data_IF_127118471236
#
_entry.id   IF_127118471236
#
_cell.length_a   1.000
_cell.length_b   1.000
_cell.length_c   1.000
_cell.angle_alpha   90.00
_cell.angle_beta   90.00
_cell.angle_gamma   90.00
#
_symmetry.space_group_name_H-M   'P 1'
#
loop_
_entity.id
_entity.type
_entity.pdbx_description
1 polymer ?
#
# COMPACT_ATOMS: atom_id res chain seq x y z
N UNK A 1 -17.05 -44.29 17.91
CA UNK A 1 -15.76 -43.66 17.67
C UNK A 1 -15.98 -41.98 16.85
N UNK A 2 -15.59 -41.34 17.77
CA UNK A 2 -16.21 -39.76 17.95
C UNK A 2 -14.90 -39.12 17.09
N UNK A 3 -15.21 -38.68 15.82
CA UNK A 3 -14.66 -38.25 14.91
C UNK A 3 -14.26 -36.57 15.47
N UNK A 4 -13.38 -36.29 15.97
CA UNK A 4 -12.68 -34.78 16.66
C UNK A 4 -12.61 -34.13 15.06
N UNK A 5 -13.74 -32.84 14.91
CA UNK A 5 -13.29 -32.06 13.19
C UNK A 5 -11.91 -31.59 13.76
N UNK A 6 -11.27 -32.16 12.26
CA UNK A 6 -10.04 -31.58 11.77
C UNK A 6 -9.62 -30.17 12.17
N UNK A 7 -8.77 -29.24 12.78
CA UNK A 7 -9.05 -28.01 12.61
C UNK A 7 -8.88 -27.21 11.98
N UNK A 8 -9.86 -26.25 11.07
CA UNK A 8 -10.29 -25.92 9.90
C UNK A 8 -8.50 -25.18 9.54
N UNK A 9 -7.88 -25.10 8.70
CA UNK A 9 -6.40 -24.50 9.11
C UNK A 9 -6.82 -23.61 7.54
N UNK A 10 -7.89 -22.48 8.09
CA UNK A 10 -7.71 -21.16 6.83
C UNK A 10 -5.81 -20.90 7.24
N UNK A 11 -5.69 -20.49 5.74
CA UNK A 11 -4.83 -19.64 5.38
C UNK A 11 -4.41 -18.94 6.03
N UNK A 12 -2.97 -18.82 7.28
CA UNK A 12 -2.88 -17.99 8.08
C UNK A 12 -2.58 -16.66 7.77
N UNK A 13 -2.82 -15.58 6.72
CA UNK A 13 -2.75 -14.05 6.56
C UNK A 13 -1.54 -14.00 7.02
N UNK A 14 -0.27 -13.55 6.92
CA UNK A 14 0.65 -13.35 7.56
C UNK A 14 -0.45 -11.59 8.70
N UNK A 15 0.23 -11.64 9.73
CA UNK A 15 -0.29 -10.58 10.79
C UNK A 15 1.00 -9.22 10.64
N UNK A 16 0.26 -8.17 10.80
CA UNK A 16 1.22 -6.96 10.32
C UNK A 16 2.73 -6.67 11.22
N UNK A 17 2.12 -8.09 12.38
CA UNK A 17 4.06 -7.87 13.07
C UNK A 17 4.86 -8.52 11.78
N UNK A 18 4.06 -9.69 11.30
CA UNK A 18 4.66 -10.98 10.67
C UNK A 18 5.26 -9.81 9.23
N UNK A 19 4.11 -9.61 8.30
CA UNK A 19 4.32 -8.54 7.33
C UNK A 19 5.51 -7.36 8.04
N UNK A 20 5.77 -6.81 8.55
CA UNK A 20 6.64 -5.90 9.21
C UNK A 20 8.16 -6.50 8.94
N UNK A 21 8.16 -7.61 10.02
CA UNK A 21 9.23 -8.33 10.14
C UNK A 21 9.79 -9.04 8.55
N UNK A 22 9.05 -9.41 8.42
CA UNK A 22 9.44 -10.31 6.80
C UNK A 22 9.65 -9.23 5.99
N UNK A 23 9.18 -8.35 5.33
CA UNK A 23 9.79 -7.09 4.44
C UNK A 23 10.45 -6.28 4.98
N UNK A 24 11.11 -5.92 6.38
CA UNK A 24 11.63 -4.84 6.76
C UNK A 24 10.97 -3.28 6.81
N UNK A 25 9.23 -3.83 6.52
CA UNK A 25 8.40 -2.70 7.03
C UNK A 25 8.33 -1.23 7.71
N UNK A 26 8.65 -0.45 7.62
CA UNK A 26 8.28 0.64 8.48
C UNK A 26 6.99 0.50 8.92
N UNK A 27 6.39 1.29 10.54
CA UNK A 27 4.66 1.32 10.29
C UNK A 27 3.99 2.19 8.78
N UNK A 28 4.78 2.96 8.88
CA UNK A 28 4.60 4.21 7.24
C UNK A 28 4.23 3.12 6.44
N UNK A 29 4.63 2.46 6.01
CA UNK A 29 4.62 1.83 4.58
C UNK A 29 3.44 0.58 5.18
N UNK A 30 3.77 -0.08 5.89
CA UNK A 30 2.38 -0.92 6.12
C UNK A 30 1.19 -0.07 6.21
N UNK A 31 0.99 1.13 7.14
CA UNK A 31 -0.23 2.03 6.78
C UNK A 31 -0.90 2.12 5.18
N UNK A 32 0.83 2.56 4.50
CA UNK A 32 0.45 2.84 2.87
C UNK A 32 0.05 1.20 2.21
N UNK A 33 0.19 0.45 2.20
CA UNK A 33 0.01 -0.63 1.50
C UNK A 33 -1.38 -1.46 2.54
N UNK A 34 -1.84 -1.35 3.11
CA UNK A 34 -3.24 -1.26 3.74
C UNK A 34 -3.78 -0.52 3.31
N UNK A 35 -3.73 0.68 3.05
CA UNK A 35 -4.65 1.97 2.30
C UNK A 35 -4.58 1.49 0.31
N UNK A 36 -3.66 1.41 -0.08
CA UNK A 36 -3.22 1.01 -1.27
C UNK A 36 -4.33 0.29 -1.80
N UNK A 37 -5.88 0.16 -2.43
CA UNK A 37 -6.29 -0.59 -3.17
C UNK A 37 -5.68 -1.25 -4.00
N UNK A 38 -5.14 0.12 -4.87
CA UNK A 38 -4.10 -0.82 -6.04
C UNK A 38 -2.90 -0.05 -6.43
N UNK A 39 -1.69 -0.89 -6.82
CA UNK A 39 -0.70 -0.07 -7.08
C UNK A 39 -0.40 0.69 -7.57
N UNK A 40 0.23 1.60 -7.59
CA UNK A 40 0.06 2.98 -9.19
C UNK A 40 0.48 2.62 -10.04
N UNK A 41 0.83 2.93 -11.44
CA UNK A 41 0.91 2.46 -12.53
C UNK A 41 2.64 3.13 -12.71
N UNK A 42 3.89 1.74 -12.75
CA UNK A 42 4.80 2.11 -12.26
C UNK A 42 5.67 3.10 -13.21
N UNK A 43 5.38 4.02 -14.05
CA UNK A 43 5.63 4.71 -14.79
C UNK A 43 6.03 5.80 -14.12
N UNK A 44 5.12 6.49 -12.92
CA UNK A 44 4.99 7.85 -12.25
C UNK A 44 6.08 7.69 -10.90
N UNK A 45 6.85 6.95 -10.52
CA UNK A 45 7.96 6.73 -9.58
C UNK A 45 8.81 6.05 -10.32
N UNK A 46 8.83 5.29 -11.77
CA UNK A 46 9.91 4.80 -12.38
C UNK A 46 11.35 6.20 -12.39
N UNK A 47 12.22 5.46 -12.12
CA UNK A 47 13.72 6.49 -12.15
C UNK A 47 13.49 7.66 -11.49
N UNK A 48 13.01 7.41 -10.15
CA UNK A 48 12.76 8.84 -9.01
C UNK A 48 13.91 8.13 -8.13
N UNK A 49 14.87 8.72 -8.03
CA UNK A 49 16.08 8.93 -6.69
C UNK A 49 15.75 8.89 -5.12
N UNK A 50 14.72 10.31 -5.24
CA UNK A 50 14.54 10.94 -3.98
C UNK A 50 13.58 10.48 -3.15
N UNK A 51 13.88 9.26 -2.28
CA UNK A 51 13.62 8.68 -1.28
C UNK A 51 12.17 9.37 -0.57
N UNK A 52 12.43 10.27 -0.44
CA UNK A 52 11.02 11.31 0.13
C UNK A 52 10.32 11.81 -0.58
N UNK A 53 10.85 12.14 -1.65
CA UNK A 53 9.55 12.33 -2.56
C UNK A 53 8.50 11.31 -3.04
N UNK A 54 9.32 9.87 -3.05
CA UNK A 54 8.58 8.77 -3.34
C UNK A 54 7.59 8.56 -2.54
N UNK A 55 8.44 8.65 -0.86
CA UNK A 55 7.29 8.45 0.38
C UNK A 55 6.35 9.55 0.00
N UNK A 56 6.41 10.76 -0.24
CA UNK A 56 5.24 11.55 -0.13
C UNK A 56 4.09 11.31 -0.79
N UNK A 57 4.69 11.28 -2.21
CA UNK A 57 3.44 10.23 -3.50
C UNK A 57 2.55 9.19 -2.76
N UNK A 58 3.16 7.79 -2.40
CA UNK A 58 2.53 7.23 -1.73
C UNK A 58 1.69 7.89 -0.76
N UNK A 59 2.33 8.23 0.58
CA UNK A 59 1.33 8.76 1.14
C UNK A 59 0.07 9.32 0.95
N UNK A 60 -0.18 10.37 -0.40
CA UNK A 60 -0.77 11.11 -0.54
C UNK A 60 -2.12 10.06 -1.55
N UNK A 61 -1.10 9.20 -2.24
CA UNK A 61 -2.07 8.05 -2.60
C UNK A 61 -2.92 7.19 -1.79
N UNK A 62 -2.19 7.05 -0.56
CA UNK A 62 -2.76 6.41 0.26
C UNK A 62 -3.60 6.75 1.97
N UNK A 63 -4.08 8.41 0.86
CA UNK A 63 -4.93 9.37 1.53
C UNK A 63 -3.85 9.76 3.12
N UNK A 64 -2.93 9.50 3.46
CA UNK A 64 -2.07 9.67 4.12
C UNK A 64 -1.68 11.00 4.34
N UNK A 65 -1.94 11.73 3.20
CA UNK A 65 -1.68 13.05 2.99
C UNK A 65 -2.80 13.95 2.52
N UNK A 66 -2.93 15.59 2.98
CA UNK A 66 -4.09 16.06 2.52
C UNK A 66 -3.86 16.79 1.17
N UNK A 67 -2.37 16.78 0.80
CA UNK A 67 -1.80 17.31 -0.72
C UNK A 67 -1.24 16.45 -1.09
N UNK A 68 -1.24 16.55 -2.66
CA UNK A 68 -0.43 15.89 -3.71
C UNK A 68 1.01 16.38 -3.17
N UNK A 69 2.00 15.56 -3.45
CA UNK A 69 3.22 16.63 -4.07
C UNK A 69 3.33 16.88 -5.20
N UNK A 70 4.67 18.18 -5.02
CA UNK A 70 4.48 19.36 -6.17
C UNK A 70 4.55 18.27 -7.42
N UNK A 71 3.85 19.03 -7.80
CA UNK A 71 3.21 18.43 -9.29
C UNK A 71 4.37 18.94 -10.76
N UNK A 72 4.40 17.64 -10.70
CA UNK A 72 5.59 17.51 -12.33
C UNK A 72 4.86 16.87 -12.79
N UNK A 73 4.17 15.51 -12.72
CA UNK A 73 3.51 14.73 -13.49
C UNK A 73 2.26 14.25 -13.37
N UNK A 74 1.15 14.40 -14.12
CA UNK A 74 0.39 13.23 -14.63
C UNK A 74 -0.37 12.27 -13.96
N UNK A 75 -0.11 11.81 -12.61
CA UNK A 75 -0.84 11.17 -11.93
C UNK A 75 -2.77 11.72 -11.62
N UNK A 76 -3.11 10.97 -11.89
CA UNK A 76 -4.78 10.90 -11.66
C UNK A 76 -5.10 9.65 -10.77
N UNK A 77 -5.58 9.76 -9.60
CA UNK A 77 -5.58 8.59 -9.08
C UNK A 77 -7.34 8.10 -9.64
N UNK A 78 -7.48 6.57 -9.48
CA UNK A 78 -8.68 5.97 -10.20
C UNK A 78 -10.34 6.57 -9.92
N UNK A 79 -9.53 7.10 -7.99
CA UNK A 79 -10.92 7.60 -7.40
C UNK A 79 -11.41 9.18 -8.04
N UNK A 80 -10.36 9.68 -8.73
CA UNK A 80 -10.79 10.57 -9.19
C UNK A 80 -11.24 10.94 -10.88
N UNK A 81 -11.12 9.67 -11.59
CA UNK A 81 -11.90 9.39 -12.46
C UNK A 81 -13.34 9.04 -12.78
N UNK A 82 -13.61 8.99 -11.77
CA UNK A 82 -15.23 8.50 -11.41
C UNK A 82 -16.54 9.66 -11.12
N UNK A 83 -15.89 10.99 -11.38
CA UNK A 83 -16.53 12.02 -11.33
C UNK A 83 -16.87 12.72 -12.59
N UNK A 84 -15.73 12.27 -13.53
CA UNK A 84 -16.35 12.54 -14.96
C UNK A 84 -17.47 12.18 -16.25
#
# INVERSE_FOLDING_TARGET
MSEEPAPQHWPRFMTDKELRAYFGLSERALKRYRALKEFPQKDIVAGKSDSRAVGRFFDWIAGLAEQPPRTNNRYVPTADKAKG
#
